data_IF_569946016624
#
_entry.id   IF_569946016624
#
_cell.length_a   1.000
_cell.length_b   1.000
_cell.length_c   1.000
_cell.angle_alpha   90.00
_cell.angle_beta   90.00
_cell.angle_gamma   90.00
#
_symmetry.space_group_name_H-M   'P 1'
#
loop_
_entity.id
_entity.type
_entity.pdbx_description
1 polymer ?
#
# COMPACT_ATOMS: atom_id res chain seq x y z
N UNK A 1 6.47 20.72 -20.99
CA UNK A 1 5.55 20.44 -21.94
C UNK A 1 4.99 18.70 -21.34
N UNK A 2 4.28 18.98 -20.49
CA UNK A 2 4.08 17.76 -19.80
C UNK A 2 3.02 16.91 -21.12
N UNK A 3 3.05 15.67 -20.86
CA UNK A 3 2.83 14.86 -22.21
C UNK A 3 2.05 13.56 -20.69
N UNK A 4 0.84 13.97 -20.58
CA UNK A 4 -0.34 12.73 -20.25
C UNK A 4 -0.43 11.77 -20.97
N UNK A 5 -0.16 10.72 -20.28
CA UNK A 5 0.30 9.03 -20.04
C UNK A 5 -0.92 8.82 -20.38
N UNK A 6 -2.03 9.02 -20.97
CA UNK A 6 -3.47 7.64 -21.52
C UNK A 6 -2.96 6.89 -21.46
N UNK A 7 -3.46 6.32 -20.31
CA UNK A 7 -3.37 4.92 -20.58
C UNK A 7 -4.98 3.92 -21.37
N UNK A 8 -4.81 3.52 -22.36
CA UNK A 8 -5.53 2.28 -22.94
C UNK A 8 -5.92 1.35 -21.75
N UNK A 9 -6.74 0.22 -21.83
CA UNK A 9 -6.82 -0.69 -20.83
C UNK A 9 -6.70 -1.54 -21.90
N UNK A 10 -5.41 -2.03 -21.23
CA UNK A 10 -4.93 -3.73 -22.02
C UNK A 10 -5.96 -4.66 -21.60
N UNK A 11 -6.47 -5.49 -22.41
CA UNK A 11 -7.57 -6.51 -22.30
C UNK A 11 -6.56 -7.50 -21.72
N UNK A 12 -6.13 -7.92 -20.19
CA UNK A 12 -6.07 -8.97 -19.95
C UNK A 12 -6.90 -10.02 -20.22
N UNK A 13 -7.15 -11.10 -20.84
CA UNK A 13 -7.67 -12.36 -21.47
C UNK A 13 -7.27 -13.20 -20.41
N UNK A 14 -8.32 -13.66 -19.51
CA UNK A 14 -8.11 -14.95 -18.85
C UNK A 14 -8.55 -14.92 -17.69
N UNK A 15 -10.21 -14.95 -17.41
CA UNK A 15 -10.62 -15.16 -16.20
C UNK A 15 -11.97 -15.66 -16.64
N UNK A 16 -12.59 -16.71 -16.11
CA UNK A 16 -13.87 -17.02 -16.60
C UNK A 16 -14.64 -15.80 -16.04
N UNK A 17 -16.27 -16.29 -16.49
CA UNK A 17 -17.42 -14.99 -16.75
C UNK A 17 -18.16 -14.41 -15.35
N UNK A 18 -16.95 -13.99 -14.69
CA UNK A 18 -17.63 -13.57 -13.34
C UNK A 18 -16.68 -11.90 -13.26
N UNK A 19 -17.57 -11.10 -13.40
CA UNK A 19 -16.88 -9.54 -12.67
C UNK A 19 -15.99 -9.31 -11.98
N UNK A 20 -15.10 -8.26 -11.71
CA UNK A 20 -13.83 -7.89 -10.66
C UNK A 20 -15.10 -8.22 -9.12
N UNK A 21 -13.69 -7.96 -8.48
CA UNK A 21 -14.18 -8.07 -6.82
C UNK A 21 -14.57 -6.50 -6.58
N UNK A 22 -14.24 -5.32 -7.18
CA UNK A 22 -14.45 -4.49 -6.68
C UNK A 22 -14.38 -3.51 -7.95
N UNK A 23 -15.43 -2.95 -8.31
CA UNK A 23 -15.16 -2.12 -9.37
C UNK A 23 -15.40 -0.60 -9.06
N UNK A 24 -15.31 0.65 -9.01
CA UNK A 24 -15.14 1.99 -8.98
C UNK A 24 -15.43 2.94 -10.29
N UNK A 25 -15.94 3.85 -10.16
CA UNK A 25 -16.75 4.37 -11.67
C UNK A 25 -16.83 6.15 -10.52
N UNK A 26 -15.66 6.79 -11.11
CA UNK A 26 -16.13 8.27 -10.90
C UNK A 26 -16.09 8.65 -9.04
N UNK A 27 -15.59 8.27 -8.42
CA UNK A 27 -16.32 8.54 -6.95
C UNK A 27 -15.59 9.09 -6.44
N UNK A 28 -16.62 10.11 -6.00
CA UNK A 28 -16.06 11.58 -5.36
C UNK A 28 -16.73 11.39 -3.91
N UNK A 29 -15.91 11.86 -2.91
CA UNK A 29 -16.38 12.24 -1.82
C UNK A 29 -15.85 13.56 -1.00
N UNK A 30 -16.25 14.83 -0.56
CA UNK A 30 -16.20 15.79 0.21
C UNK A 30 -16.66 15.75 1.07
N UNK A 31 -16.14 16.51 2.31
CA UNK A 31 -16.40 16.81 3.66
C UNK A 31 -15.78 18.30 3.95
N UNK A 32 -17.11 18.92 4.14
CA UNK A 32 -17.04 20.11 4.28
C UNK A 32 -16.04 21.13 3.12
N UNK A 33 -14.99 21.73 3.19
CA UNK A 33 -14.20 21.75 1.92
C UNK A 33 -13.14 21.68 1.66
N UNK A 34 -13.26 20.03 2.19
CA UNK A 34 -12.05 19.12 1.77
C UNK A 34 -12.16 17.66 0.42
N UNK A 35 -11.82 17.92 -0.48
CA UNK A 35 -12.01 17.23 -1.48
C UNK A 35 -11.21 15.49 -1.09
N UNK A 36 -11.89 14.41 -0.07
CA UNK A 36 -11.12 13.74 0.13
C UNK A 36 -11.13 12.61 -0.83
N UNK A 37 -11.96 12.13 -2.00
CA UNK A 37 -12.04 11.66 -3.10
C UNK A 37 -12.46 11.96 -4.48
N UNK A 38 -11.41 12.39 -5.63
CA UNK A 38 -11.74 12.81 -6.41
C UNK A 38 -11.68 12.51 -7.81
N UNK A 39 -12.92 11.59 -7.99
CA UNK A 39 -12.66 11.35 -9.42
C UNK A 39 -12.47 9.98 -9.76
N UNK A 40 -12.43 8.94 -8.39
CA UNK A 40 -11.75 7.54 -8.53
C UNK A 40 -12.31 6.57 -9.85
N UNK A 41 -11.46 5.92 -10.36
CA UNK A 41 -11.97 5.04 -11.33
C UNK A 41 -10.97 3.71 -10.73
N UNK A 42 -11.31 2.66 -10.28
CA UNK A 42 -10.78 1.39 -10.25
C UNK A 42 -11.02 0.54 -10.36
N UNK A 43 -10.93 -0.66 -10.42
CA UNK A 43 -10.68 -2.11 -10.65
C UNK A 43 -10.16 -3.10 -9.88
N UNK A 44 -10.55 -4.23 -9.04
CA UNK A 44 -9.74 -5.15 -8.64
C UNK A 44 -10.18 -6.20 -9.40
N UNK A 45 -9.44 -7.32 -9.74
CA UNK A 45 -9.81 -8.52 -10.21
C UNK A 45 -10.04 -9.66 -9.18
N UNK A 46 -10.77 -10.28 -9.61
CA UNK A 46 -10.57 -11.70 -7.92
C UNK A 46 -9.39 -12.69 -7.82
N UNK A 47 -9.35 -12.75 -6.38
CA UNK A 47 -8.25 -13.36 -6.02
C UNK A 47 -6.67 -12.43 -6.16
N UNK A 48 -6.94 -10.76 -6.61
CA UNK A 48 -6.14 -10.33 -6.63
C UNK A 48 -5.68 -9.88 -4.91
N UNK A 49 -4.42 -9.66 -4.71
CA UNK A 49 -3.99 -8.45 -3.28
C UNK A 49 -3.82 -7.41 -4.25
N UNK A 50 -4.20 -6.35 -3.50
CA UNK A 50 -4.36 -4.74 -4.07
C UNK A 50 -3.94 -3.74 -3.03
N UNK A 51 -2.98 -3.27 -3.21
CA UNK A 51 -2.63 -2.33 -2.39
C UNK A 51 -3.09 -0.59 -2.65
N UNK A 52 -3.48 -0.01 -2.05
CA UNK A 52 -3.82 1.29 -1.76
C UNK A 52 -3.19 2.62 -1.27
N UNK A 53 -2.30 2.99 -2.00
CA UNK A 53 -0.54 3.65 -1.25
C UNK A 53 -0.97 4.70 -0.96
N UNK A 54 0.04 5.90 -0.24
CA UNK A 54 -0.25 7.19 -0.28
C UNK A 54 -0.12 7.90 1.25
N UNK A 55 0.18 9.32 1.45
CA UNK A 55 0.36 10.14 2.73
C UNK A 55 -1.18 10.01 3.49
N UNK A 56 -0.77 10.30 4.71
CA UNK A 56 -2.09 10.79 5.91
C UNK A 56 -2.78 11.59 4.85
N UNK A 57 -4.33 11.59 4.54
CA UNK A 57 -4.98 12.58 4.09
C UNK A 57 -5.03 12.65 2.51
N UNK A 58 -4.23 11.55 1.81
CA UNK A 58 -4.57 11.18 0.30
C UNK A 58 -5.90 10.75 0.12
N UNK A 59 -6.71 10.36 1.12
CA UNK A 59 -7.86 9.55 0.84
C UNK A 59 -8.54 8.56 0.65
N UNK A 60 -7.44 7.38 0.78
CA UNK A 60 -7.47 5.95 1.49
C UNK A 60 -8.44 5.48 2.40
N UNK A 61 -8.42 5.68 3.33
CA UNK A 61 -9.49 5.17 4.31
C UNK A 61 -10.92 6.02 3.98
N UNK A 62 -11.47 6.96 3.93
CA UNK A 62 -12.31 7.75 3.17
C UNK A 62 -12.81 6.81 1.81
N UNK A 63 -12.06 6.17 0.76
CA UNK A 63 -12.20 5.19 -0.28
C UNK A 63 -12.64 3.93 0.40
N UNK A 64 -11.90 3.43 1.18
CA UNK A 64 -12.14 2.14 1.51
C UNK A 64 -13.70 2.31 2.89
N UNK A 65 -13.87 3.17 3.42
CA UNK A 65 -15.31 3.41 4.29
C UNK A 65 -16.00 3.32 3.08
N UNK A 66 -16.15 4.06 2.38
CA UNK A 66 -17.15 3.79 1.36
C UNK A 66 -16.78 2.59 0.33
N UNK A 67 -16.30 1.83 0.19
CA UNK A 67 -16.13 0.24 -0.39
C UNK A 67 -16.75 -0.59 0.75
N UNK A 68 -16.95 -0.30 1.88
CA UNK A 68 -17.14 -0.90 3.09
C UNK A 68 -18.63 -0.95 3.39
N UNK A 69 -18.83 0.36 2.18
CA UNK A 69 -20.45 0.49 3.05
C UNK A 69 -20.74 1.58 4.55
N UNK A 70 -19.74 1.90 5.20
CA UNK A 70 -19.23 2.48 6.29
C UNK A 70 -19.75 4.02 6.37
N UNK A 71 -19.43 5.04 4.84
CA UNK A 71 -19.64 6.13 4.24
C UNK A 71 -20.18 5.64 2.57
N UNK A 72 -21.54 6.61 2.67
CA UNK A 72 -21.83 7.16 1.27
C UNK A 72 -21.09 8.02 0.30
N UNK A 73 -20.91 7.76 -0.82
CA UNK A 73 -20.22 8.57 -1.78
C UNK A 73 -21.01 9.65 -1.87
N UNK A 74 -20.82 10.99 -2.20
CA UNK A 74 -21.56 12.03 -2.95
C UNK A 74 -22.04 11.77 -4.19
N UNK A 75 -21.35 11.22 -5.15
CA UNK A 75 -21.35 10.94 -6.73
C UNK A 75 -20.00 9.67 -6.80
N UNK A 76 -20.36 8.94 -8.42
CA UNK A 76 -19.79 7.70 -8.72
C UNK A 76 -20.53 6.43 -8.35
N UNK A 77 -20.20 5.12 -8.69
CA UNK A 77 -20.83 3.98 -8.29
C UNK A 77 -19.59 3.33 -7.93
N UNK A 78 -20.19 2.52 -6.62
CA UNK A 78 -19.84 1.07 -6.02
C UNK A 78 -20.10 -0.44 -6.53
N UNK A 79 -19.47 -1.08 -6.93
CA UNK A 79 -19.93 -2.32 -7.05
C UNK A 79 -18.72 -3.42 -6.45
N UNK A 80 -19.43 -3.95 -5.80
CA UNK A 80 -18.74 -5.44 -4.93
C UNK A 80 -19.06 -6.41 -5.18
N UNK A 81 -18.20 -7.75 -5.82
CA UNK A 81 -18.36 -9.11 -6.18
C UNK A 81 -19.91 -9.15 -7.19
N UNK A 82 -20.01 -7.68 -8.12
CA UNK A 82 -20.89 -7.62 -8.77
C UNK A 82 -22.01 -7.15 -8.35
N UNK A 83 -22.46 -7.13 -6.63
CA UNK A 83 -23.33 -6.11 -5.75
C UNK A 83 -23.20 -4.48 -5.65
N UNK A 84 -23.96 -3.76 -5.43
CA UNK A 84 -23.75 -2.68 -4.29
C UNK A 84 -24.78 -2.59 -3.25
N UNK A 85 -24.41 -1.60 -2.56
CA UNK A 85 -24.95 -1.49 -1.03
C UNK A 85 -26.25 -1.09 -1.34
N UNK A 86 -26.98 -0.32 -1.77
CA UNK A 86 -28.35 0.05 -2.08
C UNK A 86 -29.41 -1.51 -2.34
N UNK A 87 -28.41 -2.25 -2.44
CA UNK A 87 -29.62 -3.76 -3.39
C UNK A 87 -28.98 -4.98 -2.92
N UNK A 88 -27.77 -4.61 -2.30
CA UNK A 88 -27.07 -6.31 -1.65
C UNK A 88 -26.39 -6.05 -0.58
N UNK A 89 -26.77 -4.91 0.20
CA UNK A 89 -26.17 -4.89 1.82
C UNK A 89 -26.27 -5.98 2.50
N UNK A 90 -27.10 -6.75 2.50
CA UNK A 90 -27.09 -8.16 3.44
C UNK A 90 -26.27 -9.20 2.93
N UNK A 91 -26.33 -9.60 1.59
CA UNK A 91 -25.80 -10.15 1.00
C UNK A 91 -24.08 -10.17 1.21
N UNK A 92 -23.63 -8.65 0.67
CA UNK A 92 -22.23 -8.37 0.85
C UNK A 92 -22.04 -8.33 2.54
N UNK A 93 -22.02 -8.24 3.23
CA UNK A 93 -22.37 -8.28 4.50
C UNK A 93 -21.55 -10.14 4.76
N UNK A 94 -22.40 -10.42 4.28
CA UNK A 94 -21.89 -12.27 4.13
C UNK A 94 -20.72 -13.07 3.61
N UNK A 95 -20.37 -11.99 2.49
CA UNK A 95 -19.49 -12.26 1.59
C UNK A 95 -18.13 -11.22 1.89
N UNK A 96 -18.19 -10.31 2.51
CA UNK A 96 -16.53 -9.33 2.96
C UNK A 96 -15.95 -9.37 4.26
N UNK A 97 -14.88 -9.40 4.56
CA UNK A 97 -14.28 -9.12 6.25
C UNK A 97 -13.54 -7.52 5.89
N UNK A 98 -13.83 -7.58 6.93
CA UNK A 98 -13.39 -5.37 7.46
C UNK A 98 -12.29 -6.13 8.73
N UNK A 99 -11.25 -5.58 8.48
CA UNK A 99 -10.31 -5.33 9.51
C UNK A 99 -10.25 -3.83 9.29
N UNK A 100 -10.59 -2.98 10.82
CA UNK A 100 -10.73 -1.35 10.71
C UNK A 100 -8.89 -1.64 11.13
N UNK A 101 -8.06 -0.35 10.93
CA UNK A 101 -6.91 0.06 11.40
C UNK A 101 -7.00 0.24 13.16
N UNK A 102 -8.17 0.71 13.42
CA UNK A 102 -8.35 0.72 15.38
C UNK A 102 -9.82 0.27 15.49
N UNK A 103 -9.61 -1.10 15.96
CA UNK A 103 -10.49 -2.22 16.27
C UNK A 103 -10.85 -2.42 17.61
N UNK A 104 -11.73 -1.56 18.08
CA UNK A 104 -12.54 -1.63 19.26
C UNK A 104 -13.19 -2.97 20.03
N UNK A 105 -12.70 -3.99 21.05
CA UNK A 105 -13.15 -5.06 21.32
C UNK A 105 -13.69 -4.71 22.68
N UNK A 106 -14.81 -5.36 23.22
CA UNK A 106 -15.37 -5.19 24.23
C UNK A 106 -14.05 -5.79 25.71
N UNK A 107 -13.57 -5.07 26.23
CA UNK A 107 -12.41 -5.29 26.78
C UNK A 107 -12.48 -6.37 28.12
N UNK A 108 -13.78 -6.99 28.65
CA UNK A 108 -13.84 -7.87 29.44
C UNK A 108 -14.40 -9.52 28.48
N UNK A 109 -14.66 -9.54 27.47
CA UNK A 109 -14.55 -10.60 26.50
C UNK A 109 -13.56 -11.38 26.48
N UNK A 110 -13.46 -12.96 26.66
CA UNK A 110 -12.29 -13.69 26.09
C UNK A 110 -12.35 -13.28 24.83
N UNK A 111 -10.89 -14.33 24.05
CA UNK A 111 -10.69 -14.15 22.53
C UNK A 111 -11.57 -14.94 21.55
N UNK A 112 -12.31 -16.12 22.89
CA UNK A 112 -13.03 -17.47 22.34
C UNK A 112 -14.16 -16.59 21.75
N UNK A 113 -14.58 -15.69 23.15
CA UNK A 113 -16.14 -15.52 22.98
C UNK A 113 -16.05 -14.38 22.27
N UNK A 114 -15.20 -13.26 22.11
CA UNK A 114 -15.24 -12.37 20.51
C UNK A 114 -15.63 -13.19 19.68
N UNK A 115 -14.20 -14.06 18.55
CA UNK A 115 -14.52 -15.14 17.80
C UNK A 115 -16.14 -15.38 17.36
N UNK A 116 -16.10 -16.01 18.58
CA UNK A 116 -17.76 -16.97 18.66
C UNK A 116 -18.55 -15.74 18.49
N UNK A 117 -19.03 -14.57 18.95
CA UNK A 117 -19.60 -13.47 19.26
C UNK A 117 -19.54 -13.44 17.56
N UNK A 118 -18.42 -12.70 17.02
CA UNK A 118 -18.50 -12.08 15.46
C UNK A 118 -19.13 -13.68 14.19
N UNK A 119 -18.46 -14.54 14.66
CA UNK A 119 -19.18 -15.57 13.67
C UNK A 119 -21.05 -15.87 13.76
N UNK A 120 -21.36 -15.68 14.80
CA UNK A 120 -22.79 -15.69 15.29
C UNK A 120 -23.56 -14.39 13.96
N UNK A 121 -23.05 -13.60 13.59
CA UNK A 121 -23.07 -12.59 12.59
C UNK A 121 -23.60 -13.42 10.91
N UNK A 122 -22.91 -14.46 10.78
CA UNK A 122 -22.90 -14.99 9.19
C UNK A 122 -23.78 -15.73 9.28
N UNK A 123 -24.12 -16.70 8.12
CA UNK A 123 -24.22 -17.85 8.23
C UNK A 123 -23.58 -19.14 7.74
N UNK A 124 -22.40 -18.40 7.04
CA UNK A 124 -21.45 -19.91 6.39
C UNK A 124 -20.38 -18.88 7.15
N UNK A 125 -19.49 -19.78 7.68
CA UNK A 125 -17.79 -19.46 7.92
C UNK A 125 -17.10 -20.67 8.35
N UNK A 126 -16.05 -20.30 9.08
CA UNK A 126 -14.98 -21.33 9.47
C UNK A 126 -15.50 -21.00 10.78
N UNK A 127 -15.03 -22.40 11.52
CA UNK A 127 -15.15 -22.88 12.54
C UNK A 127 -14.45 -21.53 13.71
N UNK A 128 -14.69 -21.17 15.05
CA UNK A 128 -13.79 -20.51 15.65
C UNK A 128 -12.58 -21.31 16.68
N UNK A 129 -12.49 -22.81 16.09
CA UNK A 129 -11.18 -23.23 16.79
C UNK A 129 -10.28 -22.91 15.38
N UNK A 130 -10.65 -22.92 14.19
CA UNK A 130 -9.83 -22.29 13.12
C UNK A 130 -9.64 -21.01 12.70
N UNK A 131 -10.47 -20.46 13.22
CA UNK A 131 -10.23 -18.86 13.22
C UNK A 131 -8.65 -18.55 14.57
N UNK A 132 -9.00 -19.18 15.63
CA UNK A 132 -8.12 -18.93 16.80
C UNK A 132 -6.59 -19.46 15.87
N UNK A 133 -6.60 -20.58 15.79
CA UNK A 133 -5.91 -21.35 14.70
C UNK A 133 -4.67 -20.18 13.87
N UNK A 134 -5.94 -20.12 12.77
CA UNK A 134 -5.37 -19.38 11.71
C UNK A 134 -4.76 -17.45 12.38
N UNK A 135 -5.08 -17.53 12.93
CA UNK A 135 -4.55 -16.11 13.83
C UNK A 135 -3.59 -16.29 14.84
N UNK A 136 -3.07 -17.56 15.13
CA UNK A 136 -2.02 -17.71 16.26
C UNK A 136 -2.61 -17.52 17.94
N UNK A 137 -3.64 -17.44 18.07
CA UNK A 137 -3.99 -17.30 19.28
C UNK A 137 -4.18 -18.62 20.24
N UNK A 138 -4.03 -19.40 20.18
CA UNK A 138 -4.57 -21.10 20.86
C UNK A 138 -4.01 -20.75 22.31
N UNK A 139 -2.79 -20.10 22.59
CA UNK A 139 -2.52 -19.91 23.87
C UNK A 139 -2.90 -18.96 24.56
N UNK A 140 -3.45 -17.75 23.76
CA UNK A 140 -4.39 -17.01 24.23
C UNK A 140 -5.97 -17.17 24.28
N UNK A 141 -6.52 -17.96 24.17
CA UNK A 141 -7.56 -18.61 23.86
C UNK A 141 -9.04 -17.97 24.82
N UNK A 142 -8.03 -17.93 26.05
CA UNK A 142 -9.21 -17.83 27.27
C UNK A 142 -8.61 -16.50 27.55
N UNK A 143 -7.62 -15.87 27.54
CA UNK A 143 -7.26 -14.34 27.71
C UNK A 143 -8.43 -12.94 27.58
N UNK A 144 -8.67 -12.48 28.02
CA UNK A 144 -9.18 -11.10 28.25
C UNK A 144 -8.75 -10.39 27.12
N UNK A 145 -9.58 -9.85 26.16
CA UNK A 145 -9.09 -8.68 25.42
C UNK A 145 -8.38 -7.59 25.98
N UNK A 146 -8.94 -7.52 27.15
CA UNK A 146 -8.09 -5.98 27.60
C UNK A 146 -6.17 -6.53 28.12
N UNK A 147 -5.88 -7.85 28.27
CA UNK A 147 -4.93 -8.36 28.25
C UNK A 147 -3.74 -8.68 27.04
N UNK A 148 -4.58 -8.65 26.35
CA UNK A 148 -3.74 -8.68 25.07
C UNK A 148 -2.71 -7.63 24.58
N UNK A 149 -1.53 -7.85 23.84
CA UNK A 149 -0.87 -6.73 23.36
C UNK A 149 -1.22 -6.56 22.03
N UNK A 150 -0.89 -5.24 21.52
CA UNK A 150 -1.27 -4.31 20.73
C UNK A 150 -1.32 -5.57 19.29
N UNK A 151 -0.05 -6.02 19.34
CA UNK A 151 -0.28 -7.60 17.68
C UNK A 151 -1.13 -8.17 18.21
N UNK A 152 -1.64 -9.20 19.49
CA UNK A 152 -2.41 -9.75 19.88
C UNK A 152 -4.14 -8.97 19.37
N UNK A 153 -4.16 -8.03 19.48
CA UNK A 153 -5.59 -7.43 19.31
C UNK A 153 -5.59 -7.34 17.73
N UNK A 154 -4.45 -7.32 16.93
CA UNK A 154 -4.34 -7.12 15.59
C UNK A 154 -4.75 -8.55 15.20
N UNK A 155 -4.00 -9.22 16.07
CA UNK A 155 -4.63 -10.99 14.74
C UNK A 155 -5.90 -11.16 15.69
N UNK A 156 -6.42 -10.55 16.51
CA UNK A 156 -7.82 -11.08 16.94
C UNK A 156 -8.83 -10.15 16.18
N UNK A 157 -8.41 -8.75 15.52
CA UNK A 157 -9.16 -8.63 14.61
C UNK A 157 -9.25 -9.05 13.23
N UNK A 158 -8.05 -10.30 12.58
CA UNK A 158 -7.95 -10.33 11.28
C UNK A 158 -8.69 -11.80 11.62
N UNK A 159 -8.76 -12.70 12.53
CA UNK A 159 -9.66 -13.87 12.91
C UNK A 159 -11.34 -13.24 12.84
N UNK A 160 -11.65 -11.88 13.48
CA UNK A 160 -13.00 -11.44 13.25
C UNK A 160 -13.03 -11.16 12.19
N UNK A 161 -12.60 -10.59 10.88
CA UNK A 161 -12.38 -10.37 9.64
C UNK A 161 -12.41 -11.73 9.01
N UNK A 162 -12.22 -12.97 9.10
CA UNK A 162 -11.75 -14.03 8.48
C UNK A 162 -13.21 -14.77 9.35
N UNK A 163 -13.68 -14.75 9.85
CA UNK A 163 -14.66 -16.09 10.82
C UNK A 163 -15.50 -16.47 9.76
N UNK A 164 -15.77 -15.12 8.71
CA UNK A 164 -17.08 -15.77 8.20
C UNK A 164 -16.53 -16.07 6.61
N UNK A 165 -15.93 -16.66 6.25
CA UNK A 165 -14.72 -16.99 5.01
C UNK A 165 -15.41 -16.26 3.76
N UNK A 166 -14.73 -15.11 4.23
CA UNK A 166 -14.75 -14.18 2.76
C UNK A 166 -14.32 -14.49 1.82
N UNK A 167 -15.30 -13.98 0.87
CA UNK A 167 -14.87 -13.54 -0.93
C UNK A 167 -13.26 -12.46 -0.85
N UNK A 168 -13.90 -11.74 -0.15
CA UNK A 168 -13.27 -10.26 -0.31
C UNK A 168 -12.67 -9.96 1.02
N UNK A 169 -11.49 -9.33 1.41
CA UNK A 169 -11.02 -8.89 2.73
C UNK A 169 -10.70 -7.58 2.14
N UNK A 170 -10.87 -6.66 3.09
CA UNK A 170 -10.23 -5.51 3.58
C UNK A 170 -9.44 -4.82 4.51
N UNK A 171 -8.23 -4.64 4.34
CA UNK A 171 -7.20 -4.55 5.40
C UNK A 171 -7.05 -2.99 5.70
N UNK A 172 -7.16 -2.25 6.38
CA UNK A 172 -6.84 -1.07 6.61
C UNK A 172 -5.69 -0.97 7.89
N UNK A 173 -4.38 -0.57 7.10
CA UNK A 173 -3.26 -0.44 8.17
C UNK A 173 -3.18 -1.68 8.42
N UNK A 174 -3.24 -2.45 8.29
CA UNK A 174 -3.36 -4.12 8.93
C UNK A 174 -1.62 -4.21 9.92
N UNK A 175 -0.38 -3.44 9.66
CA UNK A 175 0.88 -3.88 10.41
C UNK A 175 0.92 -2.48 10.84
N UNK A 176 0.77 -1.76 10.91
CA UNK A 176 0.60 -0.34 12.03
C UNK A 176 0.85 -0.79 13.41
N UNK A 177 1.26 -0.28 14.02
CA UNK A 177 2.50 -0.46 15.94
C UNK A 177 2.90 -2.01 15.55
N UNK A 178 2.79 -3.07 14.99
CA UNK A 178 3.32 -4.14 14.97
C UNK A 178 4.84 -4.11 14.94
N UNK A 179 5.41 -4.91 15.93
CA UNK A 179 6.62 -5.37 15.87
C UNK A 179 7.09 -6.04 14.61
N UNK A 180 8.67 -6.43 14.21
CA UNK A 180 8.54 -6.84 13.24
C UNK A 180 8.29 -8.61 12.91
N UNK A 181 8.56 -9.13 14.11
CA UNK A 181 7.82 -10.79 13.89
C UNK A 181 6.42 -10.75 13.76
N UNK A 182 5.79 -9.81 14.76
CA UNK A 182 4.01 -10.06 13.82
C UNK A 182 3.94 -9.59 12.87
N UNK A 183 4.54 -8.54 12.25
CA UNK A 183 4.31 -7.99 10.60
C UNK A 183 4.46 -9.14 9.76
N UNK A 184 5.77 -10.20 9.96
CA UNK A 184 5.80 -11.21 9.14
C UNK A 184 5.07 -12.07 9.29
N UNK A 185 4.31 -12.18 10.46
CA UNK A 185 3.33 -13.44 10.43
C UNK A 185 1.74 -13.15 9.72
N UNK A 186 2.07 -11.79 9.92
CA UNK A 186 0.65 -11.04 9.27
C UNK A 186 0.85 -11.45 7.70
N UNK A 187 2.18 -10.94 6.94
CA UNK A 187 2.30 -11.04 5.41
C UNK A 187 2.55 -13.00 5.01
N UNK A 188 3.09 -13.03 5.89
CA UNK A 188 2.77 -15.08 5.60
C UNK A 188 1.27 -15.48 5.65
N UNK A 189 -0.06 -14.64 6.85
CA UNK A 189 -1.37 -15.23 6.62
C UNK A 189 -1.78 -14.55 5.20
N UNK A 190 -1.52 -13.33 5.12
CA UNK A 190 -2.05 -12.40 3.48
C UNK A 190 -1.73 -13.33 2.31
N UNK A 191 0.02 -14.06 2.14
CA UNK A 191 0.35 -14.80 1.00
C UNK A 191 -0.66 -15.94 1.23
N UNK A 192 -1.10 -16.76 2.19
CA UNK A 192 -2.05 -17.92 2.65
C UNK A 192 -3.47 -17.93 2.24
N UNK A 193 -4.06 -16.85 2.21
CA UNK A 193 -5.20 -16.64 1.43
C UNK A 193 -5.19 -15.97 0.32
N UNK A 194 -4.04 -15.12 0.16
CA UNK A 194 -4.00 -15.20 -1.75
C UNK A 194 -3.90 -16.54 -2.25
N UNK A 195 -2.84 -17.50 -1.92
CA UNK A 195 -3.11 -18.87 -2.85
C UNK A 195 -4.41 -19.20 -2.83
N UNK A 196 -5.29 -19.07 -1.63
CA UNK A 196 -6.54 -19.23 -1.38
C UNK A 196 -7.61 -19.14 -2.05
N UNK A 197 -6.97 -18.34 -3.00
CA UNK A 197 -7.86 -17.14 -4.13
C UNK A 197 -9.10 -16.47 -3.73
N UNK A 198 -8.35 -16.09 -2.46
CA UNK A 198 -9.28 -14.83 -1.48
C UNK A 198 -8.67 -13.42 -2.65
N UNK A 199 -9.78 -12.46 -2.73
CA UNK A 199 -9.62 -11.16 -2.65
C UNK A 199 -9.04 -10.16 -1.50
N UNK A 200 -8.01 -9.41 -1.92
CA UNK A 200 -7.31 -8.68 -1.17
C UNK A 200 -7.33 -7.10 -0.84
N UNK A 201 -7.48 -6.59 -0.30
CA UNK A 201 -7.65 -4.80 -0.79
C UNK A 201 -6.75 -4.38 0.63
N UNK A 202 -5.70 -3.84 0.22
CA UNK A 202 -4.95 -3.12 1.66
C UNK A 202 -5.08 -2.21 1.86
N UNK A 203 -5.00 -1.16 2.72
CA UNK A 203 -4.42 0.32 2.76
C UNK A 203 -3.00 -0.07 3.31
N UNK A 204 -1.81 0.89 3.24
CA UNK A 204 -0.80 1.02 3.79
C UNK A 204 0.11 1.98 3.77
N UNK A 205 0.96 2.77 4.51
CA UNK A 205 1.86 3.42 4.06
C UNK A 205 3.07 3.10 4.27
N UNK A 206 3.60 1.80 4.26
CA UNK A 206 4.61 1.04 4.39
C UNK A 206 4.67 0.27 2.63
N UNK A 207 5.85 0.87 2.25
CA UNK A 207 5.90 0.75 0.63
C UNK A 207 6.75 -0.55 0.57
N UNK A 208 7.45 -1.23 1.62
CA UNK A 208 7.84 -2.63 1.54
C UNK A 208 6.88 -3.47 1.59
N UNK A 209 5.81 -3.31 2.70
CA UNK A 209 4.50 -4.38 2.67
C UNK A 209 3.53 -4.13 1.37
N UNK A 210 3.34 -3.05 0.33
CA UNK A 210 3.37 -3.04 -0.68
C UNK A 210 3.35 -3.82 -2.25
N UNK A 211 4.76 -3.78 -1.70
CA UNK A 211 5.87 -4.62 -2.60
C UNK A 211 6.12 -6.18 -2.84
N UNK A 212 5.58 -6.78 -1.26
CA UNK A 212 6.03 -7.76 -1.04
C UNK A 212 4.49 -8.75 -1.39
N UNK A 213 3.41 -7.78 -1.23
CA UNK A 213 2.16 -8.69 -0.48
C UNK A 213 0.93 -8.64 -2.10
N UNK A 214 1.15 -7.13 -2.57
CA UNK A 214 0.64 -6.30 -3.40
C UNK A 214 0.70 -7.53 -4.93
N UNK A 215 -0.21 -7.86 -5.65
CA UNK A 215 0.07 -8.00 -7.26
C UNK A 215 -0.11 -6.65 -8.18
N UNK A 216 -0.96 -5.64 -7.54
CA UNK A 216 -1.18 -4.41 -8.10
C UNK A 216 -1.08 -3.38 -7.16
N UNK A 217 -1.08 -2.27 -7.11
CA UNK A 217 -1.00 -0.65 -6.10
C UNK A 217 -1.73 0.31 -6.84
N UNK A 218 -2.19 0.93 -6.28
CA UNK A 218 -2.75 2.18 -6.64
C UNK A 218 -2.12 3.16 -5.77
N UNK A 219 -1.09 4.38 -6.43
CA UNK A 219 -1.22 5.40 -5.70
C UNK A 219 -1.75 6.55 -5.55
N UNK A 220 -2.28 6.70 -4.41
CA UNK A 220 -3.08 7.93 -4.09
C UNK A 220 -2.02 9.34 -3.40
N UNK A 221 -2.48 10.48 -3.86
CA UNK A 221 -2.29 11.40 -3.65
C UNK A 221 -3.62 12.80 -3.50
N UNK A 222 -3.95 13.71 -2.74
CA UNK A 222 -5.09 14.77 -2.68
C UNK A 222 -5.89 14.18 -3.45
N UNK A 223 -6.81 13.11 -2.82
CA UNK A 223 -7.65 12.59 -3.07
C UNK A 223 -7.44 11.58 -4.84
N UNK A 224 -6.79 12.04 -5.09
CA UNK A 224 -6.84 10.88 -6.88
C UNK A 224 -6.03 9.97 -6.69
N UNK A 225 -5.97 8.88 -8.19
CA UNK A 225 -4.75 7.96 -8.28
C UNK A 225 -4.24 8.55 -9.17
N UNK A 226 -2.73 8.62 -8.41
CA UNK A 226 -1.73 9.35 -9.19
C UNK A 226 -0.57 8.27 -10.19
N UNK A 227 -0.42 7.29 -9.33
CA UNK A 227 0.05 5.63 -10.42
C UNK A 227 -0.31 4.45 -10.23
N UNK A 228 -0.99 4.05 -11.12
CA UNK A 228 -1.48 2.44 -11.18
C UNK A 228 -0.75 1.11 -11.87
N UNK A 229 -0.54 -0.22 -10.95
CA UNK A 229 0.26 -0.77 -12.18
C UNK A 229 1.05 -2.27 -10.77
N UNK A 230 1.02 -2.62 -11.70
CA UNK A 230 2.30 -3.51 -10.49
C UNK A 230 3.72 -3.08 -9.88
N UNK A 231 3.68 -3.53 -8.35
CA UNK A 231 5.03 -2.68 -7.94
C UNK A 231 6.14 -2.54 -8.76
N UNK A 232 6.65 -3.79 -9.63
CA UNK A 232 7.71 -3.68 -10.42
C UNK A 232 7.68 -2.49 -12.18
N UNK A 233 6.18 -2.79 -12.29
CA UNK A 233 6.28 -1.41 -13.17
C UNK A 233 6.50 -0.33 -12.78
N UNK A 234 6.10 -0.21 -11.67
CA UNK A 234 6.09 1.82 -11.36
C UNK A 234 7.61 1.42 -11.01
N UNK A 235 8.12 0.49 -9.91
CA UNK A 235 9.58 1.31 -9.88
C UNK A 235 9.79 1.62 -11.49
N UNK A 236 10.17 0.48 -12.09
CA UNK A 236 10.80 0.80 -13.17
C UNK A 236 10.27 2.12 -14.15
N UNK A 237 9.36 2.68 -14.15
CA UNK A 237 8.69 3.94 -14.41
C UNK A 237 9.70 4.91 -13.86
N UNK A 238 10.33 4.76 -13.22
CA UNK A 238 11.31 5.75 -12.25
C UNK A 238 12.58 6.21 -12.91
N UNK A 239 12.71 5.23 -13.73
CA UNK A 239 13.75 5.25 -14.88
C UNK A 239 15.16 4.66 -14.59
N UNK A 240 15.52 3.69 -13.07
CA UNK A 240 16.67 3.02 -12.95
C UNK A 240 16.13 1.73 -12.25
N UNK A 241 17.25 0.91 -11.84
CA UNK A 241 17.17 -0.14 -11.39
C UNK A 241 17.43 0.39 -9.74
N UNK A 242 18.23 1.07 -9.89
CA UNK A 242 19.20 1.62 -8.46
C UNK A 242 18.81 2.81 -8.17
N UNK A 243 19.37 3.80 -7.04
CA UNK A 243 19.35 5.17 -6.80
C UNK A 243 20.98 5.14 -5.83
N UNK A 244 21.61 6.23 -6.53
CA UNK A 244 22.81 6.37 -5.66
C UNK A 244 22.26 7.83 -5.01
N UNK A 245 22.89 7.98 -3.75
CA UNK A 245 22.46 8.89 -2.79
C UNK A 245 23.67 9.79 -2.52
N UNK A 246 24.18 10.96 -2.34
CA UNK A 246 25.24 11.95 -2.30
C UNK A 246 25.19 12.96 -1.67
N UNK A 247 25.90 13.53 -0.61
CA UNK A 247 26.30 14.83 -0.56
C UNK A 247 27.43 15.27 -1.06
N UNK A 248 27.32 16.37 -2.01
CA UNK A 248 28.66 17.12 -2.49
C UNK A 248 29.52 18.29 -1.55
N UNK A 249 31.01 18.17 -0.92
CA UNK A 249 31.50 19.56 -0.05
C UNK A 249 32.29 19.62 -1.11
N UNK A 250 32.93 21.23 -0.71
CA UNK A 250 33.67 21.56 -1.58
C UNK A 250 35.39 21.40 -0.65
N UNK A 251 36.32 20.90 -1.72
CA UNK A 251 37.65 20.84 -0.64
C UNK A 251 38.37 21.83 -0.21
N UNK A 252 37.92 23.19 -0.68
CA UNK A 252 38.86 24.19 -0.38
C UNK A 252 37.59 25.79 0.11
N UNK A 253 36.87 25.55 0.97
CA UNK A 253 36.25 26.09 1.59
C UNK A 253 35.27 27.76 0.67
N UNK A 254 34.99 27.14 -0.85
CA UNK A 254 34.57 28.35 -1.44
C UNK A 254 33.31 27.49 -1.73
N UNK A 255 32.04 27.98 -1.81
CA UNK A 255 30.87 27.30 -2.64
C UNK A 255 30.80 27.46 -3.74
N UNK A 256 31.13 26.04 -4.11
CA UNK A 256 30.79 25.10 -5.33
C UNK A 256 30.01 24.53 -5.64
N UNK A 257 29.11 25.09 -6.58
CA UNK A 257 27.53 23.87 -6.87
C UNK A 257 28.27 22.90 -7.52
N UNK A 258 27.86 21.31 -7.67
CA UNK A 258 28.19 20.41 -8.01
C UNK A 258 27.01 20.48 -9.97
N UNK A 259 28.34 20.63 -10.63
CA UNK A 259 27.39 20.41 -12.35
C UNK A 259 26.56 19.04 -12.72
N UNK A 260 25.62 19.04 -12.19
CA UNK A 260 24.59 17.85 -12.29
C UNK A 260 24.25 17.53 -13.92
N UNK A 261 24.70 18.73 -14.88
CA UNK A 261 24.56 18.24 -16.47
C UNK A 261 25.75 17.23 -16.72
N UNK A 262 26.94 17.52 -16.18
CA UNK A 262 27.86 16.55 -16.11
C UNK A 262 28.00 15.19 -15.36
N UNK A 263 26.89 15.07 -14.64
CA UNK A 263 26.86 13.89 -13.78
C UNK A 263 25.62 13.20 -15.10
N UNK A 264 24.69 13.57 -15.36
CA UNK A 264 23.69 13.32 -16.31
C UNK A 264 24.15 12.91 -17.59
N UNK A 265 25.27 13.27 -18.02
CA UNK A 265 25.91 12.84 -19.21
C UNK A 265 26.47 11.50 -18.92
N UNK A 266 26.62 10.88 -17.76
CA UNK A 266 27.30 9.54 -17.56
C UNK A 266 26.15 8.82 -18.18
N UNK A 267 26.85 7.41 -18.93
CA UNK A 267 26.11 6.78 -19.71
C UNK A 267 25.37 5.85 -18.50
N UNK A 268 24.39 5.69 -18.49
CA UNK A 268 23.28 5.14 -17.04
C UNK A 268 22.61 5.58 -16.13
N UNK A 269 23.20 6.95 -16.00
CA UNK A 269 22.01 7.67 -15.57
C UNK A 269 21.19 8.33 -15.84
N UNK A 270 19.84 8.38 -15.62
CA UNK A 270 18.89 9.07 -16.10
C UNK A 270 18.02 10.15 -15.44
N UNK A 271 17.96 10.30 -14.13
CA UNK A 271 17.50 11.49 -13.23
C UNK A 271 17.84 11.65 -12.42
N UNK A 272 17.43 12.60 -12.29
CA UNK A 272 18.77 13.50 -11.08
C UNK A 272 17.68 14.24 -9.82
N UNK A 273 17.65 14.01 -8.41
CA UNK A 273 16.49 15.33 -7.89
C UNK A 273 17.49 15.33 -6.24
N UNK A 274 16.70 16.20 -5.92
CA UNK A 274 17.70 16.77 -4.51
C UNK A 274 16.40 16.30 -3.21
N UNK A 275 16.64 15.25 -2.61
CA UNK A 275 16.27 15.41 -1.39
C UNK A 275 16.73 15.57 -0.31
N UNK A 276 16.74 16.54 1.08
CA UNK A 276 16.97 16.87 2.16
C UNK A 276 18.33 16.97 2.44
N UNK A 277 18.92 18.04 0.94
CA UNK A 277 20.20 18.35 0.87
C UNK A 277 20.81 17.10 -0.09
N UNK A 278 20.04 15.54 -0.01
CA UNK A 278 20.90 14.85 -0.68
C UNK A 278 21.24 14.98 -2.42
N UNK A 279 21.89 14.46 -3.10
CA UNK A 279 21.61 14.43 -4.49
C UNK A 279 21.41 12.70 -5.07
N UNK A 280 20.21 12.66 -5.53
CA UNK A 280 19.81 11.57 -5.86
C UNK A 280 19.86 11.13 -7.44
N UNK A 281 20.27 10.19 -8.23
CA UNK A 281 20.45 10.06 -8.81
C UNK A 281 19.86 8.16 -9.32
N UNK A 282 18.89 8.15 -10.45
CA UNK A 282 18.58 6.62 -11.02
C UNK A 282 19.79 6.46 -11.63
N UNK A 283 20.10 5.22 -11.51
CA UNK A 283 21.22 4.60 -12.15
C UNK A 283 20.74 3.18 -12.76
N UNK A 284 20.98 2.68 -14.09
CA UNK A 284 21.12 1.33 -14.48
C UNK A 284 21.67 0.52 -13.93
N UNK A 285 22.85 0.50 -13.61
CA UNK A 285 23.95 -0.21 -13.65
C UNK A 285 25.09 0.35 -12.80
N UNK A 286 25.20 -0.06 -11.54
CA UNK A 286 25.49 0.67 -10.41
C UNK A 286 27.16 0.72 -10.40
N UNK A 287 27.79 -0.25 -10.74
CA UNK A 287 29.13 -0.87 -11.41
C UNK A 287 30.17 -0.23 -12.38
N UNK A 288 29.08 0.35 -13.01
CA UNK A 288 29.28 1.58 -14.59
C UNK A 288 29.36 2.80 -14.24
N UNK A 289 28.36 2.98 -12.94
CA UNK A 289 27.68 4.81 -12.59
C UNK A 289 28.47 5.26 -11.54
N UNK A 290 28.76 3.94 -10.74
CA UNK A 290 29.44 4.86 -9.55
C UNK A 290 30.92 5.39 -9.71
N UNK A 291 31.59 4.22 -10.36
CA UNK A 291 33.21 4.97 -10.38
C UNK A 291 33.08 6.18 -11.38
N UNK A 292 32.23 6.44 -12.13
CA UNK A 292 32.12 7.90 -13.18
C UNK A 292 31.76 8.81 -12.49
N UNK A 293 30.81 8.89 -11.32
CA UNK A 293 30.22 9.54 -10.61
C UNK A 293 31.39 10.46 -9.35
N UNK A 294 31.89 9.14 -9.30
CA UNK A 294 32.81 9.86 -7.93
C UNK A 294 34.33 10.57 -9.04
N UNK A 295 34.88 10.03 -10.25
CA UNK A 295 35.89 10.28 -10.77
C UNK A 295 35.24 12.13 -11.08
N UNK A 296 33.87 12.36 -11.74
CA UNK A 296 33.28 13.41 -12.57
C UNK A 296 33.21 14.68 -11.13
N UNK A 297 32.92 14.02 -9.94
CA UNK A 297 32.98 14.85 -8.46
C UNK A 297 34.17 15.25 -7.96
N UNK A 298 34.92 14.50 -8.31
CA UNK A 298 36.60 14.99 -7.97
C UNK A 298 37.08 15.86 -9.31
N UNK A 299 36.90 15.74 -10.03
CA UNK A 299 37.33 16.67 -11.44
C UNK A 299 36.64 18.02 -10.92
N UNK A 300 35.32 18.19 -10.42
CA UNK A 300 34.59 19.51 -10.09
C UNK A 300 35.25 20.12 -8.48
N UNK A 301 36.48 19.02 -8.10
CA UNK A 301 36.94 19.74 -7.02
C UNK A 301 35.79 19.66 -5.68
N UNK A 302 34.81 18.52 -5.79
CA UNK A 302 34.29 18.44 -4.53
C UNK A 302 34.58 16.70 -3.76
N UNK A 303 34.29 17.04 -2.92
CA UNK A 303 34.24 15.81 -2.18
C UNK A 303 33.02 14.91 -1.56
N UNK A 304 32.78 13.67 -2.21
CA UNK A 304 31.64 12.91 -1.42
C UNK A 304 31.32 13.06 -0.61
N UNK A 305 30.66 12.95 0.38
CA UNK A 305 30.24 12.59 1.37
C UNK A 305 28.85 11.93 1.53
N UNK A 306 28.34 11.25 2.79
CA UNK A 306 26.98 10.76 2.98
C UNK A 306 26.50 9.45 1.83
N UNK A 307 27.73 9.24 1.29
CA UNK A 307 27.55 8.12 -0.36
C UNK A 307 26.25 6.77 0.50
N UNK A 308 25.25 6.42 -0.21
CA UNK A 308 24.51 5.48 0.11
C UNK A 308 24.02 4.99 -1.64
N UNK A 309 23.90 3.78 -1.64
CA UNK A 309 23.11 2.87 -2.60
C UNK A 309 22.04 2.38 -2.26
N UNK A 310 20.80 2.15 -3.26
CA UNK A 310 19.92 1.07 -2.79
C UNK A 310 19.14 0.65 -4.03
N UNK A 311 18.56 -0.04 -4.11
CA UNK A 311 17.60 -0.84 -5.22
C UNK A 311 16.43 0.35 -5.47
N UNK A 312 16.18 0.44 -6.69
CA UNK A 312 14.84 1.48 -6.51
C UNK A 312 13.67 1.03 -6.13
N UNK A 313 13.13 1.76 -5.37
CA UNK A 313 11.21 1.40 -4.39
C UNK A 313 10.21 2.15 -4.79
N UNK A 314 9.20 1.44 -4.57
CA UNK A 314 7.99 2.25 -4.62
C UNK A 314 8.01 3.48 -3.85
N UNK A 315 8.83 4.06 -2.87
CA UNK A 315 8.99 5.09 -1.84
C UNK A 315 9.56 6.27 -3.28
N UNK A 316 10.66 5.33 -3.89
CA UNK A 316 11.47 6.39 -4.76
C UNK A 316 10.30 6.97 -6.14
N UNK A 317 9.71 5.79 -5.73
CA UNK A 317 8.29 6.22 -7.37
C UNK A 317 7.41 7.07 -6.56
N UNK A 318 7.04 7.38 -4.93
CA UNK A 318 6.19 8.57 -4.36
C UNK A 318 7.08 9.50 -4.63
N UNK A 319 8.05 9.77 -3.82
CA UNK A 319 8.56 11.10 -4.53
C UNK A 319 9.09 11.55 -5.61
N UNK A 320 9.40 10.88 -6.50
CA UNK A 320 9.27 11.07 -7.76
C UNK A 320 8.38 12.17 -8.41
N UNK A 321 6.66 11.54 -8.19
CA UNK A 321 5.59 11.74 -8.85
C UNK A 321 5.24 12.97 -7.80
N UNK A 322 4.93 13.25 -6.80
CA UNK A 322 4.88 14.28 -5.71
C UNK A 322 5.88 15.31 -5.37
N UNK A 323 7.32 14.99 -5.54
CA UNK A 323 8.27 15.87 -4.76
C UNK A 323 8.45 15.96 -3.61
N UNK A 324 7.99 15.11 -2.60
CA UNK A 324 8.33 14.83 -1.71
C UNK A 324 7.96 13.72 -0.24
N UNK A 325 8.65 13.46 0.61
CA UNK A 325 8.21 12.39 0.95
C UNK A 325 6.94 11.68 1.90
N UNK A 326 7.32 10.65 1.82
CA UNK A 326 5.85 9.99 2.72
C UNK A 326 6.02 10.21 4.43
N UNK A 327 7.21 10.85 5.02
CA UNK A 327 7.29 11.00 6.43
C UNK A 327 7.35 12.09 6.73
N UNK A 328 7.80 12.99 6.15
CA UNK A 328 7.34 14.75 6.35
C UNK A 328 5.92 15.49 6.61
N UNK A 329 5.13 14.68 6.99
CA UNK A 329 3.41 14.88 7.58
C UNK A 329 3.38 14.39 9.07
#
# INVERSE_FOLDING_TARGET
>A
MSAALANSPSKLSGAGAQGPSLLLRGLRKTYADVVAVDGIDLEVARGECFGLLGPNGAGKTTTIEICEGLTDPDSGTVELLGLNWKSGASELRQRIGIQLQETQFPDKLQVEETIRLFRSFFHKGISVEESIKTAQLEEKRNARVVGLSGGQKQRLAMACALVGDPELLFLDEPTTGLDPQARRHLWDLVDDLKKAGRTIILTTHYMDEAERLCDRVAIMDHGKIIALGTPQQLIASVGGEHVVEFSATPRSGNEMALDIDALLAIPGIQSHRVDAGLHQFSVSELHLAVPQIFAAVEAQGLHLSEFRTHSASLEDVFVGLTGRNLRDE
#
